data_IF_999442122713
#
_entry.id   IF_999442122713
#
_cell.length_a   1.000
_cell.length_b   1.000
_cell.length_c   1.000
_cell.angle_alpha   90.00
_cell.angle_beta   90.00
_cell.angle_gamma   90.00
#
_symmetry.space_group_name_H-M   'P 1'
#
loop_
_entity.id
_entity.type
_entity.pdbx_description
1 polymer ?
#
# COMPACT_ATOMS: atom_id res chain seq x y z
N UNK A 1 -44.71 -44.42 -20.26
CA UNK A 1 -43.57 -43.67 -21.15
C UNK A 1 -42.73 -43.18 -20.00
N UNK A 2 -41.08 -43.65 -19.63
CA UNK A 2 -40.17 -44.02 -18.77
C UNK A 2 -38.90 -43.51 -19.37
N UNK A 3 -38.72 -42.20 -18.85
CA UNK A 3 -37.74 -41.22 -19.41
C UNK A 3 -36.71 -41.61 -18.24
N UNK A 4 -35.73 -42.44 -18.92
CA UNK A 4 -34.23 -42.61 -18.50
C UNK A 4 -33.31 -41.52 -18.34
N UNK A 5 -33.62 -40.43 -17.39
CA UNK A 5 -32.53 -39.43 -17.31
C UNK A 5 -30.86 -39.83 -17.37
N UNK A 6 -30.24 -39.73 -18.68
CA UNK A 6 -28.94 -40.15 -18.22
C UNK A 6 -27.97 -39.10 -17.74
N UNK A 7 -27.68 -39.60 -16.63
CA UNK A 7 -27.22 -38.53 -15.40
C UNK A 7 -25.59 -38.81 -16.55
N UNK A 8 -25.22 -38.04 -16.70
CA UNK A 8 -24.07 -37.60 -17.48
C UNK A 8 -22.88 -37.35 -16.22
N UNK A 9 -21.85 -38.46 -16.16
CA UNK A 9 -20.65 -37.88 -15.20
C UNK A 9 -19.49 -37.45 -15.87
N UNK A 10 -19.31 -36.76 -15.26
CA UNK A 10 -17.63 -36.17 -15.23
C UNK A 10 -16.68 -36.83 -15.63
N UNK A 11 -16.03 -36.51 -16.70
CA UNK A 11 -14.67 -37.30 -16.66
C UNK A 11 -13.70 -36.83 -15.90
N UNK A 12 -12.71 -37.80 -15.56
CA UNK A 12 -11.25 -37.55 -14.90
C UNK A 12 -10.54 -36.62 -15.70
N UNK A 13 -10.55 -36.95 -17.25
CA UNK A 13 -9.51 -36.28 -17.78
C UNK A 13 -10.02 -35.00 -17.88
N UNK A 14 -11.26 -34.68 -18.34
CA UNK A 14 -11.70 -33.14 -17.91
C UNK A 14 -10.93 -32.67 -16.97
N UNK A 15 -11.39 -33.57 -15.81
CA UNK A 15 -11.03 -32.33 -14.85
C UNK A 15 -9.16 -32.26 -15.07
N UNK A 16 -8.85 -33.07 -15.55
CA UNK A 16 -7.31 -33.24 -14.90
C UNK A 16 -6.38 -31.61 -16.04
N UNK A 17 -7.11 -31.80 -17.90
CA UNK A 17 -7.28 -31.01 -18.11
C UNK A 17 -6.83 -29.55 -17.89
N UNK A 18 -8.44 -28.79 -16.99
CA UNK A 18 -8.49 -28.21 -16.38
C UNK A 18 -7.69 -27.31 -15.61
N UNK A 19 -7.19 -28.41 -14.45
CA UNK A 19 -6.73 -27.83 -13.86
C UNK A 19 -4.74 -27.78 -14.13
N UNK A 20 -4.72 -28.70 -15.21
CA UNK A 20 -3.30 -28.30 -16.34
C UNK A 20 -3.31 -27.23 -16.48
N UNK A 21 -4.09 -26.59 -16.70
CA UNK A 21 -4.35 -25.05 -17.38
C UNK A 21 -4.63 -23.94 -16.99
N UNK A 22 -4.97 -24.26 -15.41
CA UNK A 22 -5.09 -23.00 -14.44
C UNK A 22 -4.13 -23.29 -13.61
N UNK A 23 -3.10 -24.55 -13.25
CA UNK A 23 -2.16 -24.36 -13.46
C UNK A 23 -0.72 -23.51 -13.95
N UNK A 24 -0.61 -23.37 -15.30
CA UNK A 24 -0.13 -23.07 -16.19
C UNK A 24 -0.48 -21.38 -16.14
N UNK A 25 -1.57 -20.88 -16.16
CA UNK A 25 -1.99 -19.81 -16.26
C UNK A 25 -1.82 -19.00 -14.81
N UNK A 26 -1.72 -20.05 -13.27
CA UNK A 26 -1.58 -19.62 -11.93
C UNK A 26 0.15 -18.80 -12.28
N UNK A 27 0.72 -20.27 -12.73
CA UNK A 27 2.44 -19.79 -12.43
C UNK A 27 2.81 -18.84 -12.85
N UNK A 28 2.49 -18.48 -14.18
CA UNK A 28 2.98 -16.91 -14.73
C UNK A 28 1.97 -16.24 -14.02
N UNK A 29 1.12 -15.70 -13.44
CA UNK A 29 0.22 -14.46 -12.88
C UNK A 29 0.39 -14.32 -11.60
N UNK A 30 0.94 -15.09 -10.84
CA UNK A 30 0.59 -14.69 -9.29
C UNK A 30 2.04 -14.09 -9.11
N UNK A 31 3.55 -14.13 -9.62
CA UNK A 31 4.42 -13.01 -9.79
C UNK A 31 4.24 -12.02 -9.83
N UNK A 32 3.27 -11.63 -11.46
CA UNK A 32 3.15 -10.25 -11.82
C UNK A 32 1.93 -9.46 -10.73
N UNK A 33 0.77 -10.65 -9.92
CA UNK A 33 0.19 -10.18 -9.31
C UNK A 33 0.81 -9.53 -7.80
N UNK A 34 1.73 -10.27 -7.33
CA UNK A 34 2.70 -9.91 -5.79
C UNK A 34 3.29 -8.50 -6.28
N UNK A 35 3.65 -8.44 -7.53
CA UNK A 35 4.51 -7.13 -7.59
C UNK A 35 3.49 -5.83 -7.97
N UNK A 36 2.44 -5.95 -8.51
CA UNK A 36 1.56 -5.37 -9.06
C UNK A 36 1.06 -4.68 -7.37
N UNK A 37 0.71 -6.07 -6.36
CA UNK A 37 0.23 -5.43 -5.11
C UNK A 37 1.33 -4.33 -4.15
N UNK A 38 2.93 -5.19 -4.35
CA UNK A 38 3.41 -4.39 -3.56
C UNK A 38 3.81 -2.66 -3.99
N UNK A 39 4.00 -2.57 -5.27
CA UNK A 39 3.47 -1.31 -6.22
C UNK A 39 2.23 -0.23 -5.62
N UNK A 40 1.35 -0.84 -5.54
CA UNK A 40 -0.06 -0.48 -4.81
C UNK A 40 0.27 -0.17 -3.19
N UNK A 41 0.58 -0.75 -2.35
CA UNK A 41 1.43 -0.44 -1.65
C UNK A 41 2.09 0.43 -1.18
N UNK A 42 3.52 0.67 -2.01
CA UNK A 42 4.10 2.14 -2.30
C UNK A 42 3.19 3.31 -2.16
N UNK A 43 2.61 2.88 -3.47
CA UNK A 43 1.77 4.40 -3.99
C UNK A 43 0.70 4.92 -2.90
N UNK A 44 0.36 3.66 -1.94
CA UNK A 44 -0.27 3.81 -0.71
C UNK A 44 0.14 4.65 0.21
N UNK A 45 1.50 4.35 0.72
CA UNK A 45 2.27 5.32 1.11
C UNK A 45 3.20 6.48 0.68
N UNK A 46 3.16 6.81 -0.30
CA UNK A 46 3.13 7.87 -1.12
C UNK A 46 1.95 8.73 -0.59
N UNK A 47 0.88 8.08 -1.09
CA UNK A 47 -0.25 9.25 -0.51
C UNK A 47 -0.49 10.04 0.28
N UNK A 48 -0.08 8.71 1.45
CA UNK A 48 -0.39 8.98 2.98
C UNK A 48 0.87 10.08 3.09
N UNK A 49 2.08 10.34 2.87
CA UNK A 49 3.20 10.55 2.45
C UNK A 49 2.88 12.13 2.21
N UNK A 50 2.13 12.62 1.08
CA UNK A 50 1.82 14.01 0.80
C UNK A 50 0.40 14.86 1.34
N UNK A 51 -0.31 13.24 1.76
CA UNK A 51 -1.65 14.17 2.92
C UNK A 51 -0.93 14.47 4.04
N UNK A 52 0.40 14.07 4.82
CA UNK A 52 0.67 14.34 5.83
C UNK A 52 1.39 15.52 5.58
N UNK A 53 2.11 15.88 4.73
CA UNK A 53 2.79 17.10 3.69
C UNK A 53 1.95 18.36 4.23
N UNK A 54 0.94 18.30 3.33
CA UNK A 54 -0.47 19.09 3.40
C UNK A 54 -0.72 19.16 4.91
N UNK A 55 -1.21 18.60 5.32
CA UNK A 55 -1.77 18.61 7.51
C UNK A 55 -0.63 19.60 7.73
N UNK A 56 0.58 19.27 7.66
CA UNK A 56 1.45 19.98 8.62
C UNK A 56 1.88 21.64 7.77
N UNK A 57 1.76 21.71 7.04
CA UNK A 57 1.78 23.03 6.01
C UNK A 57 0.80 23.69 6.60
N UNK A 58 -0.68 23.20 6.22
CA UNK A 58 -1.99 23.81 7.24
C UNK A 58 -1.88 24.10 8.40
N UNK A 59 -0.91 23.24 9.49
CA UNK A 59 -0.85 23.54 11.20
C UNK A 59 0.11 24.87 11.11
N UNK A 60 1.14 24.71 10.47
CA UNK A 60 2.27 25.73 10.28
C UNK A 60 1.56 27.13 10.07
N UNK A 61 0.56 26.90 9.18
CA UNK A 61 -0.08 28.73 8.99
C UNK A 61 -0.93 28.99 10.03
N UNK A 62 -1.22 27.99 10.79
CA UNK A 62 -2.50 28.15 12.25
C UNK A 62 -1.44 28.38 13.41
N UNK A 63 -0.31 27.73 13.40
CA UNK A 63 0.29 27.77 14.83
C UNK A 63 1.60 28.43 14.76
N UNK A 64 2.49 29.06 13.27
CA UNK A 64 3.37 29.30 13.45
C UNK A 64 4.30 28.09 13.54
N UNK A 65 4.29 26.80 13.97
CA UNK A 65 5.20 26.08 13.90
C UNK A 65 5.17 24.82 13.46
N UNK A 66 5.82 24.13 12.96
CA UNK A 66 5.17 22.84 12.44
C UNK A 66 5.27 21.66 13.91
N UNK A 67 4.26 21.03 13.74
CA UNK A 67 3.73 19.74 14.69
C UNK A 67 4.72 18.68 14.86
N UNK A 68 4.35 17.83 15.76
CA UNK A 68 5.54 16.58 15.55
C UNK A 68 4.32 15.74 14.69
N UNK A 69 4.43 14.87 13.63
CA UNK A 69 3.51 14.20 12.70
C UNK A 69 2.97 13.00 13.30
N UNK A 70 1.52 12.92 13.26
CA UNK A 70 1.11 11.75 13.45
C UNK A 70 0.31 10.98 12.35
N UNK A 71 0.04 9.84 12.06
CA UNK A 71 -0.74 9.12 11.22
C UNK A 71 -1.96 9.91 11.42
N UNK A 72 -2.77 9.51 12.49
CA UNK A 72 -4.13 10.68 13.13
C UNK A 72 -4.04 11.81 13.18
N UNK A 73 -3.06 13.07 12.75
CA UNK A 73 -3.19 13.91 12.68
C UNK A 73 -4.67 14.57 11.86
N UNK A 74 -5.58 15.44 12.66
CA UNK A 74 -5.92 16.48 11.80
C UNK A 74 -5.68 17.28 10.35
N UNK A 75 -6.42 17.17 8.94
CA UNK A 75 -5.92 16.99 7.65
C UNK A 75 -5.27 15.97 7.25
N UNK A 76 -5.01 14.54 8.01
CA UNK A 76 -4.18 13.40 7.22
C UNK A 76 -4.78 12.49 6.58
N UNK A 77 -5.32 11.88 5.37
CA UNK A 77 -5.67 10.48 5.14
C UNK A 77 -5.88 9.69 6.08
N UNK A 78 -7.20 9.79 6.56
CA UNK A 78 -7.58 8.18 7.96
C UNK A 78 -6.62 6.90 7.18
N UNK A 79 -6.98 6.53 5.66
CA UNK A 79 -6.56 5.44 5.44
C UNK A 79 -4.66 5.21 5.82
N UNK A 80 -4.02 6.37 5.96
CA UNK A 80 -2.57 6.10 6.51
C UNK A 80 -2.71 5.42 8.02
N UNK A 81 -3.81 5.53 9.49
CA UNK A 81 -3.43 4.72 10.24
C UNK A 81 -4.20 3.24 9.40
N UNK A 82 -3.90 2.66 8.93
CA UNK A 82 -4.33 1.46 8.18
C UNK A 82 -3.70 0.53 9.04
N UNK A 83 -2.56 0.42 10.28
CA UNK A 83 -1.41 -0.43 10.96
C UNK A 83 -0.71 -1.25 10.52
N UNK A 84 -0.70 -0.92 8.77
CA UNK A 84 0.54 -1.39 7.74
C UNK A 84 1.52 -0.08 7.45
N UNK A 85 0.91 1.14 7.68
CA UNK A 85 2.28 2.05 7.20
C UNK A 85 1.86 2.57 8.46
N UNK A 86 3.31 3.06 8.94
CA UNK A 86 4.20 3.35 10.25
C UNK A 86 5.28 4.39 9.94
N UNK A 87 5.29 4.97 10.78
CA UNK A 87 6.61 6.15 10.54
C UNK A 87 7.94 5.72 11.36
N UNK A 88 8.99 5.08 10.37
CA UNK A 88 9.99 4.40 10.87
C UNK A 88 10.98 5.11 11.31
N UNK A 89 10.98 6.49 10.97
CA UNK A 89 12.51 7.25 11.41
C UNK A 89 12.20 8.56 12.22
N UNK A 90 12.82 9.44 13.15
CA UNK A 90 12.63 10.46 13.50
C UNK A 90 11.69 11.59 13.18
N UNK A 91 10.58 11.62 13.65
CA UNK A 91 9.99 12.89 14.13
C UNK A 91 10.16 14.24 14.21
N UNK A 92 10.96 14.83 13.59
CA UNK A 92 11.56 16.14 14.18
C UNK A 92 10.77 17.40 13.88
N UNK A 93 10.16 18.06 14.83
CA UNK A 93 9.16 19.13 14.82
C UNK A 93 10.36 20.26 15.04
N UNK A 94 10.69 21.36 14.00
CA UNK A 94 11.09 22.98 14.50
C UNK A 94 10.12 23.56 14.03
N UNK A 95 10.18 24.73 14.48
CA UNK A 95 9.64 26.06 14.07
C UNK A 95 9.84 26.25 12.59
N UNK A 96 10.71 26.17 11.79
CA UNK A 96 11.07 26.14 10.36
C UNK A 96 11.55 24.96 9.74
N UNK A 97 11.13 23.65 10.39
CA UNK A 97 11.54 22.12 9.81
C UNK A 97 10.95 21.29 10.20
N UNK A 98 11.08 20.36 9.45
CA UNK A 98 10.70 18.70 9.73
C UNK A 98 11.04 17.68 8.92
N UNK A 99 11.52 17.06 9.57
CA UNK A 99 11.14 15.70 8.70
C UNK A 99 10.65 14.57 9.03
N UNK A 100 10.37 13.46 8.75
CA UNK A 100 9.87 12.48 8.71
C UNK A 100 9.43 11.70 7.70
N UNK A 101 9.73 10.18 8.54
CA UNK A 101 10.28 9.08 6.99
C UNK A 101 8.19 8.09 7.02
N UNK A 102 8.04 7.91 6.12
CA UNK A 102 6.72 6.95 5.66
C UNK A 102 6.92 5.58 5.31
N UNK A 103 6.82 4.37 6.05
CA UNK A 103 6.77 3.12 4.79
C UNK A 103 5.82 2.27 5.51
N UNK A 104 5.22 2.11 4.14
CA UNK A 104 3.81 0.61 4.50
C UNK A 104 5.08 -1.10 4.26
N UNK A 105 4.76 -0.87 5.68
CA UNK A 105 5.52 -2.84 6.15
C UNK A 105 5.48 -3.76 4.93
N UNK A 106 4.46 -3.50 3.77
CA UNK A 106 4.23 -4.44 3.03
C UNK A 106 5.10 -3.95 1.40
N UNK A 107 5.30 -2.88 1.61
CA UNK A 107 5.86 -2.11 0.45
C UNK A 107 7.26 -2.23 0.14
N UNK A 108 8.24 -1.83 -0.58
CA UNK A 108 9.68 -1.65 -0.64
C UNK A 108 9.97 -0.71 -0.16
N UNK A 109 9.31 0.35 -0.20
CA UNK A 109 9.87 1.68 -0.23
C UNK A 109 9.39 3.03 0.86
N UNK A 110 10.33 3.47 1.57
CA UNK A 110 10.35 4.62 1.88
C UNK A 110 10.08 5.78 2.01
N UNK A 111 9.51 6.84 2.30
CA UNK A 111 8.95 7.93 1.67
C UNK A 111 9.80 9.29 2.87
N UNK A 112 10.90 9.72 2.45
CA UNK A 112 11.48 10.92 3.66
C UNK A 112 10.30 12.20 3.27
N UNK A 113 10.08 12.89 3.81
CA UNK A 113 9.62 14.13 3.68
C UNK A 113 9.58 15.02 4.64
N UNK A 114 10.23 16.17 3.70
CA UNK A 114 10.68 17.96 4.17
C UNK A 114 9.59 18.46 3.87
N UNK A 115 10.26 20.06 4.37
CA UNK A 115 9.86 21.38 4.22
C UNK A 115 9.47 21.43 2.28
N UNK A 116 10.74 21.04 1.84
CA UNK A 116 10.92 21.52 0.58
C UNK A 116 10.83 20.05 -0.48
N UNK A 117 10.85 18.95 -0.07
CA UNK A 117 10.94 17.85 -0.99
C UNK A 117 9.97 16.30 -0.26
N UNK A 118 9.87 15.90 -1.13
CA UNK A 118 9.25 14.31 -1.05
C UNK A 118 10.22 13.52 -1.94
N UNK A 119 10.92 13.26 -0.96
CA UNK A 119 12.28 11.85 -1.84
C UNK A 119 11.54 10.39 -1.15
N UNK A 120 11.94 9.13 -1.80
CA UNK A 120 11.80 8.10 -1.89
C UNK A 120 13.27 7.08 -1.74
N UNK A 121 12.92 6.12 -0.87
CA UNK A 121 14.25 5.38 -0.78
C UNK A 121 13.71 3.91 -1.07
N UNK A 122 14.71 3.30 -1.54
CA UNK A 122 14.30 1.69 -1.83
C UNK A 122 14.84 1.01 -0.32
N UNK A 123 14.29 0.32 0.47
CA UNK A 123 14.56 -0.49 1.82
C UNK A 123 14.96 -1.93 1.13
N UNK A 124 16.12 -2.26 0.96
CA UNK A 124 16.67 -3.70 0.79
C UNK A 124 16.35 -4.59 1.92
#
# INVERSE_FOLDING_TARGET
MNNKNRTQGFTLIELLIVIAIIGILAAVLIPNLLGAQKRAYDTGAQSCAKSLQTAMAIQQIDNQTYPVVDLAMSGANSTCSNGKISLPSKNTAAQNDYSFTIRDSRGSKEYTVTPSSLSATTSF
#
